data_IF_770433811297
#
_entry.id   IF_770433811297
#
_cell.length_a   1.000
_cell.length_b   1.000
_cell.length_c   1.000
_cell.angle_alpha   90.00
_cell.angle_beta   90.00
_cell.angle_gamma   90.00
#
_symmetry.space_group_name_H-M   'P 1'
#
loop_
_entity.id
_entity.type
_entity.pdbx_description
1 polymer ?
#
# COMPACT_ATOMS: atom_id res chain seq x y z
N UNK A 1 3.48 -8.12 -0.72
CA UNK A 1 2.81 -9.35 -0.95
C UNK A 1 3.68 -9.99 -1.80
N UNK A 2 4.31 -11.60 -1.16
CA UNK A 2 4.65 -12.78 -2.56
C UNK A 2 3.66 -13.36 -3.49
N UNK A 3 3.94 -13.58 -4.54
CA UNK A 3 3.35 -13.92 -6.00
C UNK A 3 4.14 -15.49 -5.87
N UNK A 4 2.99 -16.01 -7.01
CA UNK A 4 3.29 -17.37 -7.14
C UNK A 4 4.71 -17.41 -7.67
N UNK A 5 5.33 -16.79 -8.95
CA UNK A 5 6.54 -16.99 -9.38
C UNK A 5 7.84 -16.33 -8.77
N UNK A 6 7.45 -16.30 -7.05
CA UNK A 6 8.64 -16.16 -6.17
C UNK A 6 8.97 -14.35 -6.27
N UNK A 7 8.35 -13.69 -6.76
CA UNK A 7 8.87 -12.20 -6.97
C UNK A 7 7.35 -11.83 -5.40
N UNK A 8 8.03 -10.73 -5.22
CA UNK A 8 6.90 -9.41 -4.65
C UNK A 8 6.50 -8.29 -5.04
N UNK A 9 5.79 -7.66 -4.87
CA UNK A 9 4.43 -6.56 -5.38
C UNK A 9 4.56 -5.74 -3.80
N UNK A 10 3.83 -4.62 -3.45
CA UNK A 10 3.63 -3.73 -3.18
C UNK A 10 2.12 -3.56 -3.35
N UNK A 11 1.49 -3.10 -2.01
CA UNK A 11 0.21 -2.46 -2.54
C UNK A 11 -0.08 -1.41 -1.59
N UNK A 12 -0.36 -0.57 -1.47
CA UNK A 12 -0.56 0.63 -0.43
C UNK A 12 -2.20 0.71 -0.47
N UNK A 13 -3.18 1.15 1.20
CA UNK A 13 -4.35 1.04 1.06
C UNK A 13 -4.79 2.43 1.82
N UNK A 14 -5.78 3.21 1.53
CA UNK A 14 -6.14 4.21 2.26
C UNK A 14 -7.19 4.00 2.85
N UNK A 15 -7.96 4.04 4.51
CA UNK A 15 -8.86 4.47 4.65
C UNK A 15 -9.91 4.83 4.67
N UNK A 16 -10.87 4.68 4.30
CA UNK A 16 -11.71 5.72 3.93
C UNK A 16 -13.14 5.68 4.71
N UNK A 17 -13.51 6.78 5.54
CA UNK A 17 -14.61 6.72 6.08
C UNK A 17 -15.60 7.69 5.05
N UNK A 18 -16.82 7.81 5.18
CA UNK A 18 -17.63 8.78 4.13
C UNK A 18 -18.60 9.14 5.46
N UNK A 19 -18.79 10.26 6.19
CA UNK A 19 -19.77 10.81 6.81
C UNK A 19 -20.77 11.46 6.32
N UNK A 20 -21.19 10.40 5.17
CA UNK A 20 -22.97 10.50 4.97
C UNK A 20 -23.92 9.57 5.62
N UNK A 21 -25.18 9.71 5.08
CA UNK A 21 -26.06 9.28 5.43
C UNK A 21 -26.11 7.64 5.85
N UNK A 22 -25.44 6.87 5.06
CA UNK A 22 -24.70 5.37 4.66
C UNK A 22 -23.27 5.43 5.21
N UNK A 23 -22.83 6.04 6.31
CA UNK A 23 -21.48 5.51 6.53
C UNK A 23 -20.70 4.26 6.44
N UNK A 24 -20.50 4.46 5.22
CA UNK A 24 -19.52 3.46 4.87
C UNK A 24 -18.00 3.71 4.96
N UNK A 25 -17.22 2.57 6.02
CA UNK A 25 -15.81 2.64 6.26
C UNK A 25 -15.11 1.26 5.36
N UNK A 26 -14.41 1.49 4.45
CA UNK A 26 -13.44 0.59 3.74
C UNK A 26 -12.30 1.26 3.33
N UNK A 27 -11.07 -0.17 3.52
CA UNK A 27 -9.82 0.22 3.00
C UNK A 27 -9.53 0.21 1.37
N UNK A 28 -9.31 1.19 0.84
CA UNK A 28 -9.25 1.42 -0.56
C UNK A 28 -8.20 1.23 -1.01
N UNK A 29 -7.62 0.66 -2.42
CA UNK A 29 -6.40 0.68 -2.72
C UNK A 29 -5.90 1.43 -3.82
N UNK A 30 -5.01 2.48 -3.04
CA UNK A 30 -4.36 3.36 -4.21
C UNK A 30 -4.13 3.10 -5.41
N UNK A 31 -4.53 3.32 -6.20
CA UNK A 31 -4.17 2.98 -7.93
C UNK A 31 -2.43 3.38 -8.20
N UNK A 32 -1.33 2.64 -7.59
CA UNK A 32 -0.03 2.64 -8.24
C UNK A 32 0.35 1.74 -9.54
N UNK A 33 1.29 2.10 -9.93
CA UNK A 33 1.59 1.18 -10.96
C UNK A 33 2.50 -0.16 -10.54
N UNK A 34 2.06 -1.49 -10.83
CA UNK A 34 2.58 -2.50 -10.58
C UNK A 34 3.86 -2.87 -10.94
N UNK A 35 4.93 -3.25 -10.00
CA UNK A 35 6.43 -3.39 -10.21
C UNK A 35 6.70 -4.69 -9.59
N UNK A 36 7.37 -5.56 -10.13
CA UNK A 36 8.40 -6.72 -9.56
C UNK A 36 9.29 -6.68 -8.71
N UNK A 37 9.37 -7.21 -7.53
CA UNK A 37 10.25 -6.93 -6.65
C UNK A 37 11.08 -8.48 -6.28
N UNK A 38 12.53 -8.44 -6.55
CA UNK A 38 13.09 -9.78 -6.36
C UNK A 38 13.32 -9.97 -4.99
N UNK A 39 13.30 -8.97 -3.57
CA UNK A 39 13.82 -9.41 -2.46
C UNK A 39 12.52 -8.87 -1.89
N UNK A 40 12.53 -9.39 -0.37
CA UNK A 40 11.17 -9.05 0.51
C UNK A 40 11.96 -8.24 1.33
N UNK A 41 13.37 -7.66 1.32
CA UNK A 41 13.70 -6.53 1.98
C UNK A 41 13.59 -5.31 1.08
N UNK A 42 13.65 -5.71 0.14
CA UNK A 42 13.47 -4.42 -1.14
C UNK A 42 11.97 -4.26 -0.82
N UNK A 43 11.03 -5.17 -0.89
CA UNK A 43 9.80 -5.06 -0.66
C UNK A 43 8.78 -4.46 0.54
N UNK A 44 9.95 -4.62 1.70
CA UNK A 44 9.53 -3.69 2.74
C UNK A 44 10.24 -2.40 2.26
N UNK A 45 11.07 -2.26 2.19
CA UNK A 45 10.94 -1.04 2.08
C UNK A 45 10.73 0.09 0.99
N UNK A 46 9.89 -0.23 -0.20
CA UNK A 46 9.35 0.11 -1.00
C UNK A 46 8.08 0.32 -0.30
N UNK A 47 7.38 -0.60 0.42
CA UNK A 47 6.29 -0.93 1.15
C UNK A 47 6.18 1.08 1.75
N UNK A 48 7.18 0.64 2.94
CA UNK A 48 7.44 1.75 3.53
C UNK A 48 7.52 3.10 2.80
N UNK A 49 8.10 3.21 1.39
CA UNK A 49 8.37 4.93 1.35
C UNK A 49 6.92 5.24 0.33
N UNK A 50 6.53 4.08 0.02
CA UNK A 50 5.23 4.24 -0.54
C UNK A 50 4.56 5.00 0.44
N UNK A 51 3.87 4.24 1.48
CA UNK A 51 3.25 4.60 2.86
C UNK A 51 3.73 6.01 3.18
N UNK A 52 5.16 6.31 3.43
CA UNK A 52 5.47 7.75 4.07
C UNK A 52 4.95 8.99 2.70
N UNK A 53 4.76 8.68 1.39
CA UNK A 53 5.06 9.88 0.17
C UNK A 53 3.25 9.53 0.51
N UNK A 54 2.17 8.59 0.56
CA UNK A 54 0.94 8.99 0.89
C UNK A 54 0.01 9.42 2.01
N UNK A 55 0.74 9.23 3.23
CA UNK A 55 0.35 9.21 4.44
C UNK A 55 1.18 10.91 4.40
N UNK A 56 2.14 11.52 4.16
CA UNK A 56 2.73 12.48 4.56
C UNK A 56 3.25 12.44 6.05
N UNK A 57 3.59 11.52 6.21
CA UNK A 57 4.02 11.47 7.85
C UNK A 57 5.35 10.82 7.95
N UNK A 58 6.18 11.08 8.67
CA UNK A 58 7.44 10.82 8.70
C UNK A 58 7.65 8.97 9.85
N UNK A 59 7.50 7.94 8.79
CA UNK A 59 7.28 6.73 9.63
C UNK A 59 8.90 6.33 9.43
N UNK A 60 9.35 6.55 10.90
CA UNK A 60 10.83 6.05 11.39
C UNK A 60 10.95 4.29 11.63
#
# INVERSE_FOLDING_TARGET
MKRCDRLYTTEVFEWFERDDEYAYEYWSPIKQGLSLIDTEERAIKIGIEQLKEHSGELID
#
